data_IF_447699541696
#
_entry.id   IF_447699541696
#
_cell.length_a   1.000
_cell.length_b   1.000
_cell.length_c   1.000
_cell.angle_alpha   90.00
_cell.angle_beta   90.00
_cell.angle_gamma   90.00
#
_symmetry.space_group_name_H-M   'P 1'
#
loop_
_entity.id
_entity.type
_entity.pdbx_description
1 polymer ?
#
# COMPACT_ATOMS: atom_id res chain seq x y z
N UNK A 1 32.57 14.97 -0.32
CA UNK A 1 31.49 15.76 -0.46
C UNK A 1 30.39 15.03 -0.48
N UNK A 2 29.13 15.51 0.36
CA UNK A 2 28.11 15.15 0.26
C UNK A 2 26.85 15.68 -0.94
N UNK A 3 26.42 15.52 -1.94
CA UNK A 3 25.98 15.99 -2.74
C UNK A 3 25.03 17.42 -2.39
N UNK A 4 24.98 18.52 -2.00
CA UNK A 4 23.76 19.18 -1.29
C UNK A 4 22.58 19.05 -1.99
N UNK A 5 22.60 18.83 -3.42
CA UNK A 5 21.19 18.24 -4.32
C UNK A 5 20.31 17.23 -3.65
N UNK A 6 20.94 17.06 -2.67
CA UNK A 6 20.24 15.55 -1.80
C UNK A 6 19.28 16.20 -0.82
N UNK A 7 19.81 16.81 -0.15
CA UNK A 7 18.89 17.61 0.90
C UNK A 7 17.68 18.36 0.63
N UNK A 8 17.60 18.98 -0.66
CA UNK A 8 16.01 19.14 -0.98
C UNK A 8 15.03 18.51 -1.32
N UNK A 9 15.32 17.27 -1.76
CA UNK A 9 14.37 16.60 -2.75
C UNK A 9 13.87 15.80 -1.44
N UNK A 10 12.37 16.08 -1.44
CA UNK A 10 11.12 15.81 -0.89
C UNK A 10 10.66 14.27 -1.34
N UNK A 11 10.70 12.87 -0.47
CA UNK A 11 10.20 11.78 -0.64
C UNK A 11 9.20 11.47 0.13
N UNK A 12 7.77 11.02 -0.29
CA UNK A 12 6.62 11.01 0.72
C UNK A 12 6.19 9.41 0.53
N UNK A 13 6.10 8.71 1.55
CA UNK A 13 6.01 7.45 2.06
C UNK A 13 4.46 7.19 1.99
N UNK A 14 3.40 6.95 1.25
CA UNK A 14 2.11 6.99 1.80
C UNK A 14 1.44 5.83 2.27
N UNK A 15 2.47 4.69 1.85
CA UNK A 15 2.29 3.37 3.31
C UNK A 15 2.93 3.59 4.63
N UNK A 16 3.44 4.63 4.87
CA UNK A 16 3.40 5.29 6.42
C UNK A 16 2.88 6.57 6.76
N UNK A 17 1.33 6.64 5.75
CA UNK A 17 0.39 8.06 6.49
C UNK A 17 1.04 9.52 5.75
N UNK A 18 1.71 9.39 4.51
CA UNK A 18 2.16 9.98 3.84
C UNK A 18 3.50 11.16 4.55
N UNK A 19 4.21 10.02 5.39
CA UNK A 19 5.53 10.39 6.11
C UNK A 19 6.55 11.25 5.01
N UNK A 20 6.59 12.51 4.63
CA UNK A 20 7.80 12.98 4.40
C UNK A 20 9.06 13.14 4.79
N UNK A 21 10.27 12.61 4.11
CA UNK A 21 11.62 12.62 4.21
C UNK A 21 12.00 13.38 3.71
N UNK A 22 13.40 13.29 3.87
CA UNK A 22 14.07 14.43 3.23
C UNK A 22 15.60 14.37 2.60
N UNK A 23 15.98 14.35 1.53
CA UNK A 23 16.69 13.22 0.85
C UNK A 23 16.87 12.03 0.60
N UNK A 24 17.48 11.79 -0.19
CA UNK A 24 17.35 10.50 -0.36
C UNK A 24 18.60 9.23 0.52
N UNK A 25 19.19 9.53 0.81
CA UNK A 25 19.89 8.31 2.20
C UNK A 25 18.52 8.49 3.29
N UNK A 26 17.62 8.88 4.09
CA UNK A 26 16.56 9.30 4.57
C UNK A 26 15.34 8.23 4.19
N UNK A 27 15.14 8.55 2.93
CA UNK A 27 14.42 7.99 1.66
C UNK A 27 14.68 6.14 1.88
N UNK A 28 16.27 6.32 1.26
CA UNK A 28 16.42 4.31 1.36
C UNK A 28 16.52 3.77 2.79
N UNK A 29 17.29 4.35 3.52
CA UNK A 29 17.03 4.17 5.24
C UNK A 29 15.44 3.36 5.86
N UNK A 30 14.85 4.06 5.24
CA UNK A 30 13.33 4.37 5.74
C UNK A 30 12.54 2.95 4.97
N UNK A 31 12.87 2.76 3.38
CA UNK A 31 12.42 1.85 2.90
C UNK A 31 12.74 0.44 3.51
N UNK A 32 14.43 0.26 3.57
CA UNK A 32 15.34 -0.68 4.56
C UNK A 32 14.56 -1.16 6.06
N UNK A 33 13.73 -0.19 6.36
CA UNK A 33 13.48 -0.09 7.95
C UNK A 33 12.28 -1.01 8.58
N UNK A 34 12.76 -1.99 9.20
CA UNK A 34 11.56 -2.82 9.62
C UNK A 34 10.34 -2.42 9.96
N UNK A 35 10.06 -1.08 10.35
CA UNK A 35 8.62 -0.75 10.55
C UNK A 35 8.19 -0.40 9.10
N UNK A 36 8.68 0.03 8.36
CA UNK A 36 7.87 0.21 6.76
C UNK A 36 7.84 -1.07 6.14
N UNK A 37 8.86 -2.18 6.03
CA UNK A 37 8.60 -3.33 5.86
C UNK A 37 7.31 -3.69 6.17
N UNK A 38 7.19 -3.84 7.64
CA UNK A 38 5.64 -4.49 8.53
C UNK A 38 4.70 -3.72 8.48
N UNK A 39 4.81 -2.48 7.87
CA UNK A 39 3.28 -1.68 7.43
C UNK A 39 3.01 -2.48 6.06
N UNK A 40 4.04 -2.30 5.16
CA UNK A 40 4.41 -3.26 3.67
C UNK A 40 3.16 -4.13 3.73
N UNK A 41 3.97 -5.03 4.71
CA UNK A 41 3.26 -6.61 4.79
C UNK A 41 1.80 -6.65 5.51
N UNK A 42 1.57 -5.55 6.25
CA UNK A 42 0.20 -5.67 6.96
C UNK A 42 -0.98 -5.08 5.80
N UNK A 43 -0.56 -3.86 4.88
CA UNK A 43 -1.22 -3.48 3.77
C UNK A 43 -1.34 -4.48 2.93
N UNK A 44 -0.30 -5.41 1.86
CA UNK A 44 -0.64 -6.27 1.48
C UNK A 44 -1.45 -7.78 1.80
N UNK A 45 -1.29 -7.93 3.17
CA UNK A 45 -2.28 -9.14 4.07
C UNK A 45 -3.77 -8.35 3.55
N UNK A 46 -4.02 -7.17 3.75
CA UNK A 46 -5.17 -6.65 3.86
C UNK A 46 -5.56 -6.19 2.49
N UNK A 47 -4.96 -6.13 1.60
CA UNK A 47 -5.26 -6.02 -0.14
C UNK A 47 -5.83 -7.36 -0.91
N UNK A 48 -5.00 -8.50 0.06
CA UNK A 48 -5.50 -9.58 -0.90
C UNK A 48 -6.72 -9.78 -0.04
N UNK A 49 -6.85 -9.82 1.36
CA UNK A 49 -8.19 -10.01 1.73
C UNK A 49 -9.12 -9.45 1.41
N UNK A 50 -9.15 -8.47 1.15
CA UNK A 50 -10.03 -7.10 0.80
C UNK A 50 -10.77 -7.93 -0.70
N UNK A 51 -9.58 -8.23 -2.22
CA UNK A 51 -9.73 -8.83 -2.76
C UNK A 51 -10.71 -10.13 -3.08
N UNK A 52 -10.15 -10.82 -2.26
CA UNK A 52 -10.46 -12.17 -1.87
C UNK A 52 -12.50 -11.93 -1.25
N UNK A 53 -12.66 -11.01 -0.57
CA UNK A 53 -14.24 -10.76 -0.09
C UNK A 53 -14.82 -9.98 -1.79
N UNK A 54 -14.01 -9.45 -2.54
CA UNK A 54 -14.62 -8.47 -3.32
C UNK A 54 -14.97 -10.02 -4.31
N UNK A 55 -14.25 -10.94 -4.72
CA UNK A 55 -14.09 -11.77 -5.22
C UNK A 55 -15.70 -12.49 -4.78
N UNK A 56 -15.81 -13.13 -3.83
CA UNK A 56 -16.73 -14.06 -3.28
C UNK A 56 -18.22 -12.72 -3.45
N UNK A 57 -18.51 -11.46 -2.73
CA UNK A 57 -19.37 -10.73 -3.27
C UNK A 57 -19.80 -10.75 -5.15
N UNK A 58 -19.26 -11.14 -5.89
CA UNK A 58 -19.49 -11.31 -7.22
C UNK A 58 -19.87 -12.21 -7.50
N UNK A 59 -19.55 -13.54 -7.05
CA UNK A 59 -19.72 -14.73 -6.82
C UNK A 59 -21.31 -14.89 -6.69
N UNK A 60 -21.76 -14.37 -5.48
CA UNK A 60 -22.93 -14.39 -4.85
C UNK A 60 -24.07 -13.49 -5.53
N UNK A 61 -23.70 -12.16 -5.86
CA UNK A 61 -24.19 -11.19 -7.05
C UNK A 61 -25.03 -11.86 -8.18
N UNK A 62 -24.27 -12.87 -8.82
CA UNK A 62 -23.92 -13.54 -10.01
C UNK A 62 -25.41 -14.57 -10.04
N UNK A 63 -25.83 -14.92 -8.86
CA UNK A 63 -26.63 -16.31 -8.46
C UNK A 63 -27.81 -15.51 -7.96
N UNK A 64 -27.97 -14.39 -7.66
CA UNK A 64 -29.39 -13.76 -7.28
C UNK A 64 -30.12 -13.22 -8.53
N UNK A 65 -29.31 -12.61 -9.34
CA UNK A 65 -29.98 -12.52 -10.89
C UNK A 65 -30.52 -13.73 -11.72
N UNK A 66 -30.46 -14.49 -11.07
CA UNK A 66 -30.58 -15.75 -11.97
C UNK A 66 -32.11 -16.77 -11.27
N UNK A 67 -31.86 -16.18 -10.49
CA UNK A 67 -33.31 -16.35 -9.54
C UNK A 67 -34.60 -15.81 -9.62
N UNK A 68 -34.74 -14.21 -10.11
CA UNK A 68 -35.54 -13.43 -10.48
C UNK A 68 -36.05 -13.45 -11.84
N UNK A 69 -35.85 -13.67 -12.58
CA UNK A 69 -36.88 -13.83 -13.75
C UNK A 69 -37.30 -14.91 -14.36
N UNK A 70 -37.86 -15.40 -13.61
CA UNK A 70 -38.76 -16.90 -13.92
C UNK A 70 -39.96 -16.77 -12.96
#
# INVERSE_FOLDING_TARGET
MKDARDLWTQFVCEACGNRVLRGAHEWEQHKLGRGHKKRILHLKKKAQNLYFIQLQRQSTAAMEEETSTS
#
